data_IF_275113305905
#
_entry.id   IF_275113305905
#
_cell.length_a   1.000
_cell.length_b   1.000
_cell.length_c   1.000
_cell.angle_alpha   90.00
_cell.angle_beta   90.00
_cell.angle_gamma   90.00
#
_symmetry.space_group_name_H-M   'P 1'
#
loop_
_entity.id
_entity.type
_entity.pdbx_description
1 polymer ?
#
# COMPACT_ATOMS: atom_id res chain seq x y z
N UNK A 1 -11.77 -5.04 25.70
CA UNK A 1 -12.29 -6.09 26.40
C UNK A 1 -12.94 -7.04 24.34
N UNK A 2 -12.47 -8.03 24.25
CA UNK A 2 -12.22 -8.64 23.02
C UNK A 2 -13.49 -9.05 22.42
N UNK A 3 -14.23 -8.83 21.77
CA UNK A 3 -15.22 -9.45 21.07
C UNK A 3 -14.67 -10.65 19.83
N UNK A 4 -14.84 -11.84 20.24
CA UNK A 4 -14.33 -12.93 19.18
C UNK A 4 -15.85 -13.29 18.54
N UNK A 5 -16.25 -13.05 17.53
CA UNK A 5 -17.11 -13.30 16.72
C UNK A 5 -16.55 -14.60 15.77
N UNK A 6 -17.01 -15.95 15.90
CA UNK A 6 -17.27 -17.57 15.49
C UNK A 6 -18.28 -16.81 14.47
N UNK A 7 -17.47 -17.43 12.69
CA UNK A 7 -18.98 -17.40 11.85
C UNK A 7 -18.27 -17.99 10.75
N UNK A 8 -18.19 -19.21 10.22
CA UNK A 8 -17.72 -20.56 9.42
C UNK A 8 -16.64 -20.85 9.01
N UNK A 9 -16.38 -22.29 8.97
CA UNK A 9 -15.72 -23.48 8.58
C UNK A 9 -15.13 -22.58 6.93
N UNK A 10 -13.31 -22.28 6.77
CA UNK A 10 -12.55 -22.16 5.75
C UNK A 10 -11.62 -20.95 6.33
N UNK A 11 -12.12 -19.75 7.01
CA UNK A 11 -11.16 -18.84 7.30
C UNK A 11 -11.85 -17.95 8.77
N UNK A 12 -10.27 -18.41 9.21
CA UNK A 12 -10.61 -17.78 10.92
C UNK A 12 -10.22 -16.21 10.93
N UNK A 13 -11.27 -15.74 10.63
CA UNK A 13 -11.29 -14.06 10.51
C UNK A 13 -11.12 -13.67 12.23
N UNK A 14 -10.08 -13.76 12.57
CA UNK A 14 -9.67 -12.39 14.15
C UNK A 14 -10.15 -11.21 13.25
N UNK A 15 -11.04 -10.03 13.90
CA UNK A 15 -11.43 -8.95 13.80
C UNK A 15 -10.50 -8.51 15.37
N UNK A 16 -9.42 -7.48 15.44
CA UNK A 16 -9.21 -7.06 16.24
C UNK A 16 -9.53 -5.70 16.02
N UNK A 17 -10.34 -4.85 17.07
CA UNK A 17 -10.63 -4.07 16.80
C UNK A 17 -10.50 -3.02 18.26
N UNK A 18 -9.02 -2.67 17.96
CA UNK A 18 -8.72 -1.61 18.97
C UNK A 18 -9.70 -0.18 19.55
N UNK A 19 -10.61 -0.53 20.70
CA UNK A 19 -11.08 0.28 21.31
C UNK A 19 -10.76 1.42 21.41
N UNK A 20 -11.34 2.99 21.24
CA UNK A 20 -10.52 4.23 21.31
C UNK A 20 -10.93 4.44 22.99
N UNK A 21 -10.06 5.18 23.54
CA UNK A 21 -10.18 5.34 24.82
C UNK A 21 -10.49 6.83 25.01
N UNK A 22 -11.18 7.83 23.78
CA UNK A 22 -12.15 8.25 24.58
C UNK A 22 -13.41 8.76 23.24
N UNK A 23 -14.18 9.71 23.66
CA UNK A 23 -15.48 9.82 22.46
C UNK A 23 -14.56 10.85 21.21
N UNK A 24 -13.65 11.01 21.35
CA UNK A 24 -12.83 11.72 19.82
C UNK A 24 -12.15 10.73 18.87
N UNK A 25 -11.49 9.74 20.51
CA UNK A 25 -10.75 8.39 19.24
C UNK A 25 -11.78 7.33 18.74
N UNK A 26 -12.94 7.44 19.28
CA UNK A 26 -14.10 6.33 18.04
C UNK A 26 -14.16 6.76 16.88
N UNK A 27 -13.97 7.65 16.12
CA UNK A 27 -13.83 8.18 15.25
C UNK A 27 -12.66 8.06 14.48
N UNK A 28 -11.41 7.69 15.15
CA UNK A 28 -10.13 7.12 14.49
C UNK A 28 -9.80 5.32 14.57
N UNK A 29 -10.75 4.58 14.21
CA UNK A 29 -10.29 3.42 14.22
C UNK A 29 -9.63 2.40 13.03
N UNK A 30 -8.47 1.94 13.06
CA UNK A 30 -7.56 0.96 12.65
C UNK A 30 -8.22 -0.25 12.79
N UNK A 31 -8.93 -0.60 11.85
CA UNK A 31 -9.55 -2.65 11.67
C UNK A 31 -8.17 -3.01 11.04
N UNK A 32 -7.79 -4.34 12.40
CA UNK A 32 -7.05 -5.27 11.96
C UNK A 32 -7.44 -6.46 11.38
N UNK A 33 -7.41 -7.22 9.72
CA UNK A 33 -7.90 -8.43 9.71
C UNK A 33 -6.58 -9.50 9.62
N UNK A 34 -6.91 -10.30 10.27
CA UNK A 34 -5.67 -11.40 10.20
C UNK A 34 -6.01 -12.61 9.45
N UNK A 35 -5.42 -13.02 8.17
CA UNK A 35 -6.11 -14.40 7.55
C UNK A 35 -5.09 -15.54 7.67
N UNK A 36 -5.56 -16.53 7.49
CA UNK A 36 -4.86 -17.98 7.26
C UNK A 36 -3.41 -17.87 6.99
N UNK A 37 -3.40 -16.66 5.49
CA UNK A 37 -2.13 -17.12 4.29
C UNK A 37 -2.51 -15.84 3.31
N UNK A 38 -1.52 -16.07 2.48
CA UNK A 38 -1.38 -15.08 1.44
C UNK A 38 -2.48 -14.50 0.42
N UNK A 39 -3.19 -15.78 0.02
CA UNK A 39 -4.36 -15.82 -0.61
C UNK A 39 -5.41 -15.43 -0.05
N UNK A 40 -5.88 -15.87 1.24
CA UNK A 40 -7.00 -15.09 2.07
C UNK A 40 -6.60 -13.62 2.07
N UNK A 41 -5.66 -13.08 2.18
CA UNK A 41 -4.90 -11.80 2.51
C UNK A 41 -5.29 -11.30 1.02
N UNK A 42 -4.89 -11.66 0.14
CA UNK A 42 -5.35 -10.68 -0.92
C UNK A 42 -6.90 -11.21 -1.80
N UNK A 43 -7.72 -11.80 -1.41
CA UNK A 43 -9.16 -12.22 -1.60
C UNK A 43 -9.72 -11.10 -0.91
N UNK A 44 -8.81 -11.06 0.74
CA UNK A 44 -9.85 -9.90 2.04
C UNK A 44 -9.51 -8.07 1.52
N UNK A 45 -8.27 -8.30 0.67
CA UNK A 45 -7.98 -7.02 0.09
C UNK A 45 -8.94 -6.81 -0.90
N UNK A 46 -8.79 -7.77 -1.55
CA UNK A 46 -9.91 -7.57 -3.08
C UNK A 46 -11.33 -6.97 -2.33
N UNK A 47 -12.07 -7.44 -1.68
CA UNK A 47 -13.29 -7.18 -1.12
C UNK A 47 -13.45 -5.60 -0.30
N UNK A 48 -12.63 -5.32 -0.05
CA UNK A 48 -12.19 -3.94 0.26
C UNK A 48 -12.13 -2.69 -1.13
N UNK A 49 -11.42 -3.32 -1.80
CA UNK A 49 -11.33 -2.74 -2.83
C UNK A 49 -12.28 -2.53 -3.92
N UNK A 50 -12.77 -3.85 -4.00
CA UNK A 50 -14.09 -3.52 -4.54
C UNK A 50 -15.33 -2.91 -4.11
N UNK A 51 -15.54 -3.08 -2.91
CA UNK A 51 -16.43 -2.37 -2.50
C UNK A 51 -16.48 -0.69 -3.02
N UNK A 52 -15.21 -0.14 -3.13
CA UNK A 52 -14.79 1.35 -3.11
C UNK A 52 -14.94 1.71 -4.86
N UNK A 53 -14.81 0.17 -5.35
CA UNK A 53 -15.56 0.31 -6.94
C UNK A 53 -16.85 -0.05 -7.38
N UNK A 54 -17.43 -0.57 -6.48
CA UNK A 54 -19.09 -0.76 -6.48
C UNK A 54 -19.87 0.69 -6.01
N UNK A 55 -19.17 1.11 -5.13
CA UNK A 55 -20.20 2.79 -4.26
C UNK A 55 -19.21 3.98 -5.44
N UNK A 56 -18.34 3.78 -6.22
CA UNK A 56 -17.97 4.51 -7.09
C UNK A 56 -17.04 4.27 -8.25
N UNK A 57 -17.61 3.80 -9.20
CA UNK A 57 -17.33 3.50 -10.42
C UNK A 57 -16.28 4.07 -10.91
N UNK A 58 -15.92 5.12 -11.07
CA UNK A 58 -15.02 6.47 -11.57
C UNK A 58 -14.02 6.77 -10.00
N UNK A 59 -13.80 5.79 -8.69
CA UNK A 59 -12.81 5.97 -8.33
C UNK A 59 -11.81 6.49 -8.67
N UNK A 60 -10.92 6.78 -7.40
CA UNK A 60 -9.78 7.63 -7.59
C UNK A 60 -8.78 6.36 -6.71
N UNK A 61 -7.86 5.55 -7.15
CA UNK A 61 -6.97 4.40 -6.83
C UNK A 61 -5.55 5.16 -6.34
N UNK A 62 -4.95 5.06 -5.23
CA UNK A 62 -3.63 5.14 -5.16
C UNK A 62 -3.22 3.42 -5.06
N UNK A 63 -2.20 2.89 -6.09
CA UNK A 63 -1.74 2.13 -5.91
C UNK A 63 -0.13 1.80 -5.61
N UNK A 64 0.58 0.44 -5.48
CA UNK A 64 1.75 0.22 -4.82
C UNK A 64 2.14 -1.14 -5.81
N UNK A 65 3.50 -1.02 -5.89
CA UNK A 65 4.24 -2.04 -6.44
C UNK A 65 4.69 -3.44 -5.41
N UNK A 66 5.32 -4.38 -5.81
CA UNK A 66 6.35 -4.90 -4.86
C UNK A 66 5.45 -6.39 -4.58
N UNK A 67 6.01 -7.77 -4.21
CA UNK A 67 5.11 -9.00 -3.99
C UNK A 67 3.77 -9.12 -3.70
N UNK A 68 3.55 -7.79 -2.42
CA UNK A 68 2.49 -7.90 -1.52
C UNK A 68 1.25 -7.96 -1.83
N UNK A 69 0.76 -6.76 -3.14
CA UNK A 69 -0.28 -6.66 -3.80
C UNK A 69 -0.46 -7.50 -5.04
N UNK A 70 0.56 -8.04 -5.65
CA UNK A 70 0.54 -9.01 -6.43
C UNK A 70 -0.70 -10.04 -7.05
N UNK A 71 -1.25 -10.72 -5.73
CA UNK A 71 -2.36 -11.36 -5.65
C UNK A 71 -3.72 -10.60 -5.60
N UNK A 72 -3.27 -9.71 -4.87
CA UNK A 72 -4.90 -7.92 -5.22
C UNK A 72 -5.15 -7.89 -6.72
N UNK A 73 -3.64 -7.81 -7.00
CA UNK A 73 -4.09 -7.27 -8.43
C UNK A 73 -4.55 -8.39 -9.99
N UNK A 74 -4.16 -9.44 -8.97
CA UNK A 74 -4.46 -10.84 -9.70
C UNK A 74 -6.40 -11.20 -9.31
N UNK A 75 -6.88 -11.02 -8.13
CA UNK A 75 -8.27 -10.85 -7.56
C UNK A 75 -8.82 -9.51 -8.38
N UNK A 76 -8.19 -8.76 -9.08
CA UNK A 76 -9.24 -7.45 -9.55
C UNK A 76 -8.91 -8.12 -10.96
N UNK A 77 -8.09 -8.42 -11.78
CA UNK A 77 -8.29 -9.06 -13.10
C UNK A 77 -9.38 -9.89 -13.38
N UNK A 78 -9.01 -11.52 -12.49
CA UNK A 78 -10.26 -11.98 -12.20
C UNK A 78 -11.48 -11.38 -12.00
N UNK A 79 -12.14 -10.56 -11.72
CA UNK A 79 -13.02 -9.76 -11.43
C UNK A 79 -13.58 -9.40 -12.55
N UNK A 80 -12.81 -8.61 -13.28
CA UNK A 80 -12.95 -8.03 -14.28
C UNK A 80 -13.29 -8.84 -15.60
N UNK A 81 -12.58 -10.17 -15.38
CA UNK A 81 -12.87 -11.06 -16.89
C UNK A 81 -14.40 -11.70 -16.41
N UNK A 82 -14.41 -12.43 -15.48
CA UNK A 82 -15.69 -13.35 -14.65
C UNK A 82 -16.76 -12.60 -14.72
N UNK A 83 -17.24 -11.38 -14.40
CA UNK A 83 -18.03 -10.53 -13.39
C UNK A 83 -18.18 -9.45 -14.43
N UNK A 84 -17.30 -8.98 -15.60
CA UNK A 84 -17.57 -8.08 -16.05
C UNK A 84 -17.11 -6.20 -15.28
N UNK A 85 -16.70 -6.20 -14.58
CA UNK A 85 -16.07 -4.89 -13.19
C UNK A 85 -15.26 -4.26 -14.53
N UNK A 86 -15.83 -3.28 -14.51
CA UNK A 86 -14.96 -1.92 -15.38
C UNK A 86 -14.28 -1.04 -14.46
N UNK A 87 -12.90 -0.99 -15.18
CA UNK A 87 -12.03 0.47 -14.67
C UNK A 87 -12.11 1.10 -15.75
N UNK A 88 -12.83 1.34 -16.84
CA UNK A 88 -12.77 2.71 -18.16
C UNK A 88 -12.87 3.88 -17.68
N UNK A 89 -13.56 4.28 -16.41
CA UNK A 89 -13.58 5.63 -15.38
C UNK A 89 -12.60 5.35 -14.36
N UNK A 90 -12.24 4.92 -14.20
CA UNK A 90 -10.58 4.62 -12.83
C UNK A 90 -9.72 5.39 -13.11
N UNK A 91 -9.18 6.03 -12.35
CA UNK A 91 -8.27 6.95 -11.89
C UNK A 91 -6.93 6.30 -11.48
N UNK A 92 -5.51 6.09 -11.91
CA UNK A 92 -4.91 5.66 -10.85
C UNK A 92 -3.54 6.37 -10.54
N UNK A 93 -3.44 6.56 -9.20
CA UNK A 93 -1.96 7.25 -8.96
C UNK A 93 -1.31 6.09 -8.35
N UNK A 94 -0.03 6.02 -8.52
CA UNK A 94 1.38 5.09 -8.06
C UNK A 94 1.84 6.00 -6.96
N UNK A 95 2.55 4.93 -5.79
CA UNK A 95 3.22 6.02 -5.02
C UNK A 95 4.57 6.70 -5.11
N UNK A 96 5.76 5.57 -6.25
CA UNK A 96 6.64 5.65 -6.38
C UNK A 96 7.50 4.73 -7.79
N UNK A 97 8.66 5.98 -7.96
CA UNK A 97 9.10 5.05 -9.54
C UNK A 97 10.31 5.13 -9.19
N UNK A 98 11.81 4.42 -9.48
CA UNK A 98 13.07 4.98 -9.64
C UNK A 98 13.40 5.98 -10.52
N UNK A 99 14.65 7.16 -9.70
CA UNK A 99 14.74 8.10 -10.42
C UNK A 99 15.93 7.43 -11.70
N UNK A 100 15.62 7.81 -12.78
CA UNK A 100 16.24 7.68 -14.29
C UNK A 100 16.12 6.38 -14.59
N UNK A 101 15.17 5.35 -14.24
CA UNK A 101 15.06 4.15 -14.72
C UNK A 101 14.31 4.32 -16.31
N UNK A 102 13.97 3.66 -16.84
CA UNK A 102 13.42 4.04 -18.65
C UNK A 102 12.04 3.27 -17.91
N UNK A 103 10.97 3.55 -18.75
CA UNK A 103 9.37 3.35 -18.40
C UNK A 103 9.31 1.60 -18.78
N UNK A 104 10.00 1.68 -19.98
CA UNK A 104 10.18 -0.08 -20.63
C UNK A 104 10.78 -1.14 -19.85
N UNK A 105 11.96 -0.47 -18.80
CA UNK A 105 12.89 -1.73 -18.47
C UNK A 105 11.58 -2.27 -17.40
N UNK A 106 12.01 -3.78 -17.43
CA UNK A 106 11.43 -4.46 -16.84
C UNK A 106 11.31 -4.21 -15.33
N UNK A 107 12.15 -3.61 -14.79
CA UNK A 107 12.42 -3.21 -13.29
C UNK A 107 11.48 -2.13 -13.23
N UNK A 108 11.21 -1.42 -13.61
CA UNK A 108 10.51 0.14 -13.73
C UNK A 108 9.06 -0.46 -12.83
N UNK A 109 8.60 0.73 -12.49
CA UNK A 109 7.52 0.23 -11.37
C UNK A 109 6.17 0.66 -12.47
N UNK A 110 6.50 1.03 -13.88
CA UNK A 110 5.24 1.72 -15.01
C UNK A 110 4.97 0.24 -15.45
N UNK A 111 5.86 -0.64 -15.76
CA UNK A 111 6.09 -1.87 -16.48
C UNK A 111 5.43 -2.69 -15.28
N UNK A 112 5.83 -2.94 -14.00
CA UNK A 112 4.91 -3.78 -13.47
C UNK A 112 3.73 -3.37 -13.28
N UNK A 113 3.46 -2.59 -13.02
CA UNK A 113 1.66 -1.68 -12.87
C UNK A 113 0.83 -2.33 -14.19
N UNK A 114 1.71 -2.28 -15.53
CA UNK A 114 1.14 -2.79 -16.63
C UNK A 114 1.04 -4.13 -16.79
N UNK A 115 1.77 -4.73 -16.72
CA UNK A 115 2.35 -6.48 -16.49
C UNK A 115 1.39 -7.23 -15.51
N UNK A 116 0.90 -6.23 -14.12
CA UNK A 116 0.24 -6.74 -13.35
C UNK A 116 -1.60 -7.10 -13.39
N UNK A 117 -1.44 -5.39 -13.72
CA UNK A 117 -3.41 -4.73 -14.02
C UNK A 117 -3.65 -4.23 -14.98
N UNK A 118 -2.59 -3.44 -15.34
CA UNK A 118 -3.67 -1.90 -16.21
C UNK A 118 -3.37 -2.85 -17.62
N UNK A 119 -2.53 -3.39 -18.25
CA UNK A 119 -2.82 -4.61 -19.64
C UNK A 119 -4.08 -5.21 -20.22
N UNK A 120 -4.58 -6.09 -18.75
CA UNK A 120 -5.70 -7.25 -18.62
C UNK A 120 -6.66 -6.73 -17.81
N UNK A 121 -6.98 -4.92 -17.70
CA UNK A 121 -8.64 -4.45 -17.62
C UNK A 121 -8.68 -3.45 -18.19
N UNK A 122 -9.90 -2.71 -18.53
CA UNK A 122 -10.46 -1.78 -19.68
C UNK A 122 -10.03 -0.51 -18.99
N UNK A 123 -9.21 -0.43 -18.21
CA UNK A 123 -8.20 0.87 -17.92
C UNK A 123 -7.98 1.77 -19.18
N UNK A 124 -8.50 2.81 -19.17
CA UNK A 124 -7.72 4.02 -19.64
C UNK A 124 -6.68 4.67 -19.64
N UNK A 125 -5.41 3.64 -20.42
CA UNK A 125 -3.89 4.24 -20.15
C UNK A 125 -3.73 5.46 -19.57
N UNK A 126 -4.39 6.70 -19.98
CA UNK A 126 -4.04 8.13 -20.27
C UNK A 126 -5.22 8.46 -18.11
N UNK A 127 -5.78 7.73 -17.53
CA UNK A 127 -6.19 7.94 -16.63
C UNK A 127 -5.02 6.89 -15.60
N UNK A 128 -4.07 6.51 -16.03
CA UNK A 128 -2.86 6.36 -15.09
C UNK A 128 -1.76 6.69 -14.67
N UNK A 129 -1.67 6.94 -13.82
CA UNK A 129 -0.37 8.07 -13.37
C UNK A 129 0.70 7.04 -12.39
N UNK A 130 2.28 6.94 -13.04
CA UNK A 130 3.15 6.37 -12.14
C UNK A 130 4.54 7.76 -12.30
N UNK A 131 4.61 7.88 -11.15
CA UNK A 131 5.57 9.17 -10.61
C UNK A 131 6.52 9.13 -11.95
N UNK A 132 7.24 10.29 -12.35
CA UNK A 132 8.32 10.58 -13.22
C UNK A 132 9.40 11.94 -13.05
N UNK A 133 10.27 11.26 -13.43
CA UNK A 133 11.59 12.83 -12.87
C UNK A 133 12.30 12.43 -11.85
N UNK A 134 13.18 13.26 -11.76
CA UNK A 134 14.68 13.38 -10.88
C UNK A 134 14.44 14.68 -9.99
N UNK A 135 14.22 15.89 -9.87
CA UNK A 135 14.01 17.52 -9.28
C UNK A 135 12.45 17.44 -8.50
N UNK A 136 12.70 17.92 -7.47
CA UNK A 136 11.93 18.82 -6.59
C UNK A 136 10.62 19.19 -7.32
N UNK A 137 10.88 19.87 -8.64
CA UNK A 137 9.36 20.55 -9.60
C UNK A 137 9.07 19.24 -9.67
N UNK A 138 9.91 18.13 -10.16
CA UNK A 138 8.54 16.72 -10.87
C UNK A 138 8.00 16.64 -9.60
N UNK A 139 8.70 16.45 -8.40
CA UNK A 139 7.67 15.48 -7.41
C UNK A 139 7.12 16.66 -6.97
N UNK A 140 6.83 17.90 -6.79
CA UNK A 140 5.75 18.97 -6.50
C UNK A 140 4.95 18.96 -7.63
N UNK A 141 5.30 18.89 -9.09
CA UNK A 141 4.17 18.73 -9.89
C UNK A 141 3.25 17.66 -9.97
N UNK A 142 3.73 16.33 -9.46
CA UNK A 142 3.21 14.83 -9.04
C UNK A 142 2.06 15.03 -8.01
N UNK A 143 2.35 15.75 -7.02
CA UNK A 143 2.17 16.09 -5.69
C UNK A 143 0.80 16.62 -5.77
N UNK A 144 0.78 17.70 -7.19
CA UNK A 144 -0.67 18.38 -7.29
C UNK A 144 -1.41 17.68 -8.03
N UNK A 145 -1.04 17.17 -9.01
CA UNK A 145 -2.00 15.70 -9.57
C UNK A 145 -2.43 14.89 -8.63
N UNK A 146 -1.63 13.94 -7.87
CA UNK A 146 -2.30 13.70 -6.52
C UNK A 146 -3.74 14.16 -5.79
N UNK A 147 -5.01 14.09 -6.53
CA UNK A 147 -5.96 14.12 -5.70
C UNK A 147 -7.30 13.47 -5.53
N UNK A 148 -7.94 13.62 -4.52
CA UNK A 148 -9.87 13.43 -4.12
C UNK A 148 -9.22 11.24 -4.24
N UNK A 149 -7.52 10.97 -3.79
CA UNK A 149 -8.08 9.40 -3.73
C UNK A 149 -8.73 8.59 -2.44
N UNK A 150 -9.97 7.73 -3.63
CA UNK A 150 -10.96 7.16 -2.55
C UNK A 150 -10.18 6.17 -1.33
N UNK A 151 -8.99 5.44 -2.37
CA UNK A 151 -8.57 4.48 -1.47
C UNK A 151 -7.14 4.53 -2.08
N UNK A 152 -6.10 4.41 -0.91
CA UNK A 152 -4.61 4.24 -1.17
C UNK A 152 -4.15 2.75 -0.55
N UNK A 153 -3.71 1.84 -1.31
CA UNK A 153 -3.16 0.97 -1.21
C UNK A 153 -1.50 1.02 -0.32
N UNK A 154 -1.27 0.19 0.22
CA UNK A 154 0.26 0.28 0.47
C UNK A 154 0.33 -1.12 1.14
N UNK A 155 1.71 -1.13 0.75
CA UNK A 155 2.28 -2.17 1.67
C UNK A 155 3.39 -1.71 2.76
N UNK A 156 4.13 -2.24 3.78
CA UNK A 156 5.04 -1.83 4.46
C UNK A 156 6.60 -2.12 4.48
N UNK A 157 7.68 -1.55 4.13
CA UNK A 157 8.91 -2.51 4.71
C UNK A 157 8.99 -3.01 5.95
N UNK A 158 10.49 -3.81 6.45
CA UNK A 158 10.70 -4.31 7.50
C UNK A 158 11.04 -3.17 8.79
N UNK A 159 11.35 -2.10 8.16
CA UNK A 159 11.69 -1.00 9.47
C UNK A 159 10.32 -0.13 9.43
N UNK A 160 9.23 -0.27 8.86
CA UNK A 160 8.27 0.06 9.04
C UNK A 160 7.98 1.49 7.84
N UNK A 161 8.78 1.13 6.97
CA UNK A 161 8.67 2.19 5.66
C UNK A 161 7.35 2.10 5.06
N UNK A 162 6.69 2.96 4.22
CA UNK A 162 5.46 3.36 3.55
C UNK A 162 5.72 3.80 2.44
N UNK A 163 5.79 3.53 1.13
CA UNK A 163 6.11 4.12 0.08
C UNK A 163 8.18 3.79 0.26
N UNK A 164 8.22 5.09 -0.41
CA UNK A 164 10.03 5.13 0.22
C UNK A 164 10.27 5.75 1.66
N UNK A 165 9.45 6.41 2.25
CA UNK A 165 9.40 7.01 3.26
C UNK A 165 9.74 6.19 4.01
N UNK A 166 11.52 6.86 4.59
CA UNK A 166 12.27 5.77 5.37
C UNK A 166 12.20 6.59 7.19
N UNK A 167 12.47 5.69 8.45
CA UNK A 167 12.72 6.04 9.66
C UNK A 167 13.42 7.70 9.29
N UNK A 168 12.62 8.79 10.81
CA UNK A 168 12.59 9.85 10.44
C UNK A 168 11.96 10.57 9.49
N UNK A 169 11.44 10.28 8.47
CA UNK A 169 10.49 11.12 7.61
C UNK A 169 9.35 12.00 7.97
N UNK A 170 9.28 13.25 8.35
CA UNK A 170 8.27 14.09 8.87
C UNK A 170 7.26 13.57 8.73
N UNK A 171 5.74 13.53 9.11
CA UNK A 171 4.56 13.00 8.99
C UNK A 171 3.63 13.91 7.94
N UNK A 172 4.45 14.81 7.81
CA UNK A 172 3.82 16.25 6.66
C UNK A 172 4.40 16.29 5.42
N UNK A 173 5.10 15.52 5.13
CA UNK A 173 6.03 14.88 3.81
C UNK A 173 5.28 14.85 3.03
N UNK A 174 5.62 15.60 1.70
CA UNK A 174 4.88 15.75 0.01
C UNK A 174 5.56 14.73 -0.48
N UNK A 175 5.41 14.94 -1.83
CA UNK A 175 6.11 14.28 -2.68
C UNK A 175 7.14 14.42 -2.61
N UNK A 176 8.59 13.71 -3.25
CA UNK A 176 9.53 14.15 -2.98
C UNK A 176 10.38 13.36 -3.27
N UNK A 177 12.15 13.48 -4.03
CA UNK A 177 12.96 13.06 -4.00
C UNK A 177 13.63 12.14 -2.88
N UNK A 178 13.96 10.74 -3.12
CA UNK A 178 14.24 9.94 -1.93
C UNK A 178 15.82 9.63 -2.04
N UNK A 179 16.52 9.79 -1.51
CA UNK A 179 17.98 8.57 -1.84
C UNK A 179 17.44 7.60 -0.93
N UNK A 180 17.91 6.15 -1.58
CA UNK A 180 17.55 4.86 -1.16
C UNK A 180 18.76 4.39 -0.46
N UNK A 181 18.16 3.81 0.87
CA UNK A 181 19.54 3.81 2.08
C UNK A 181 19.98 2.26 1.65
N UNK A 182 21.04 2.20 1.81
CA UNK A 182 21.64 0.77 1.54
C UNK A 182 21.11 -0.25 1.32
N UNK A 183 20.30 -0.38 2.75
CA UNK A 183 19.68 -1.60 3.17
C UNK A 183 17.81 -1.66 2.09
N UNK A 184 17.73 -0.74 1.67
CA UNK A 184 16.50 -0.62 1.14
C UNK A 184 17.47 -1.23 -0.23
N UNK A 185 18.27 -0.84 -1.01
CA UNK A 185 18.86 -0.84 -2.20
C UNK A 185 19.55 -2.62 -1.77
N UNK A 186 19.87 -2.85 -1.45
CA UNK A 186 20.38 -4.39 -0.93
C UNK A 186 19.15 -5.55 -0.77
N UNK A 187 17.66 -5.39 -0.06
CA UNK A 187 16.51 -5.95 -0.22
C UNK A 187 15.54 -5.54 -1.86
N UNK A 188 15.70 -4.78 -2.65
CA UNK A 188 15.76 -4.94 -3.88
C UNK A 188 16.69 -5.26 -4.86
N UNK A 189 17.93 -5.60 -4.87
CA UNK A 189 18.82 -6.24 -5.40
C UNK A 189 18.56 -7.47 -6.16
N UNK A 190 17.53 -8.03 -5.40
CA UNK A 190 17.12 -9.23 -5.90
C UNK A 190 16.21 -8.73 -7.20
N UNK A 191 15.67 -7.98 -7.63
CA UNK A 191 14.88 -7.54 -8.66
C UNK A 191 16.23 -7.24 -9.65
N UNK A 192 17.35 -6.60 -9.82
CA UNK A 192 18.28 -6.67 -10.69
C UNK A 192 19.18 -7.31 -10.67
N UNK A 193 19.19 -8.69 -11.14
CA UNK A 193 19.92 -10.37 -10.82
C UNK A 193 21.26 -9.66 -9.75
N UNK A 194 20.36 -9.71 -8.74
CA UNK A 194 21.14 -9.63 -7.34
C UNK A 194 22.39 -8.78 -7.19
N UNK A 195 22.67 -7.52 -7.92
CA UNK A 195 23.83 -6.60 -8.39
C UNK A 195 22.87 -5.31 -7.94
N UNK A 196 23.42 -5.20 -6.88
CA UNK A 196 23.14 -3.55 -5.70
C UNK A 196 23.19 -2.51 -6.51
N UNK A 197 24.60 -2.54 -7.36
CA UNK A 197 24.97 -1.60 -8.30
C UNK A 197 23.99 -1.28 -9.21
N UNK A 198 23.22 -2.45 -9.77
CA UNK A 198 22.07 -1.64 -10.95
C UNK A 198 21.03 -1.03 -10.08
N UNK A 199 20.66 -1.31 -8.68
CA UNK A 199 19.49 -0.29 -8.10
C UNK A 199 19.91 0.68 -8.14
N UNK A 200 18.57 1.72 -8.70
CA UNK A 200 19.34 3.14 -8.53
C UNK A 200 19.01 3.69 -7.24
N UNK A 201 19.54 4.58 -7.14
CA UNK A 201 20.13 5.36 -6.12
C UNK A 201 19.15 6.46 -5.41
N UNK A 202 17.93 6.38 -6.06
CA UNK A 202 17.03 7.70 -6.08
C UNK A 202 15.91 6.99 -6.50
N UNK A 203 14.71 7.34 -5.73
CA UNK A 203 12.99 7.57 -6.53
C UNK A 203 12.49 8.64 -5.75
N UNK A 204 11.65 8.58 -6.50
CA UNK A 204 10.14 10.09 -6.38
C UNK A 204 9.09 8.82 -5.68
N UNK A 205 8.77 9.50 -5.01
CA UNK A 205 7.82 9.24 -3.63
C UNK A 205 6.73 9.91 -3.27
N UNK A 206 5.43 9.67 -3.45
CA UNK A 206 4.34 10.40 -2.29
C UNK A 206 4.80 10.21 -1.24
N UNK A 207 5.10 11.28 -0.35
CA UNK A 207 5.24 11.47 1.01
C UNK A 207 4.32 11.15 2.18
N UNK A 208 4.66 11.32 3.09
CA UNK A 208 3.42 10.13 4.22
C UNK A 208 2.13 11.06 4.18
N UNK A 209 2.23 12.80 4.25
CA UNK A 209 1.10 13.32 4.14
C UNK A 209 0.58 13.66 3.02
N UNK A 210 1.26 13.29 1.71
CA UNK A 210 0.59 12.93 0.60
C UNK A 210 -0.91 11.66 0.65
N UNK A 211 -0.04 10.39 1.21
CA UNK A 211 -0.76 9.29 1.24
C UNK A 211 -1.68 9.64 2.12
N UNK A 212 -1.69 10.02 3.60
CA UNK A 212 -2.74 10.27 4.47
C UNK A 212 -3.99 11.36 4.45
N UNK A 213 -3.54 12.05 3.35
CA UNK A 213 -4.68 12.85 2.80
C UNK A 213 -6.00 11.97 1.40
N UNK A 214 -5.39 10.37 1.76
CA UNK A 214 -6.56 9.48 0.90
C UNK A 214 -7.80 9.20 2.07
N UNK A 215 -8.97 9.33 1.51
CA UNK A 215 -10.14 8.63 2.25
C UNK A 215 -10.35 7.29 2.90
N UNK A 216 -9.65 6.71 2.53
CA UNK A 216 -9.28 5.49 3.20
C UNK A 216 -8.56 5.25 3.09
N UNK A 217 -7.32 4.20 3.55
CA UNK A 217 -6.21 3.41 3.89
C UNK A 217 -6.69 1.95 3.62
N UNK A 218 -5.91 1.71 2.54
CA UNK A 218 -5.72 -0.33 2.90
C UNK A 218 -4.43 -0.37 2.94
N UNK A 219 -3.49 -1.06 3.57
CA UNK A 219 -2.43 -1.78 4.15
C UNK A 219 -2.29 -2.86 4.51
N UNK A 220 -1.80 -3.73 3.39
CA UNK A 220 -1.39 -5.28 3.23
C UNK A 220 -0.40 -5.48 3.66
N UNK A 221 0.10 -6.51 4.67
CA UNK A 221 1.45 -7.02 4.80
C UNK A 221 1.24 -8.45 4.90
N UNK A 222 2.38 -9.69 4.51
CA UNK A 222 2.11 -10.79 3.97
C UNK A 222 4.31 -11.30 4.80
N UNK A 223 4.29 -12.82 5.29
CA UNK A 223 5.39 -12.95 6.12
C UNK A 223 5.93 -12.44 7.84
N UNK A 224 6.75 -13.52 7.74
CA UNK A 224 7.30 -13.40 9.16
C UNK A 224 8.26 -12.28 8.90
N UNK A 225 8.63 -12.22 7.70
CA UNK A 225 10.12 -11.07 8.00
C UNK A 225 9.37 -9.22 8.34
N UNK A 226 7.71 -9.53 7.98
CA UNK A 226 7.18 -8.16 8.27
C UNK A 226 6.70 -8.07 9.46
N UNK A 227 6.53 -8.76 10.62
CA UNK A 227 5.83 -9.00 11.80
C UNK A 227 6.53 -8.32 12.63
N UNK A 228 7.55 -7.52 12.80
CA UNK A 228 8.15 -6.62 13.61
C UNK A 228 7.84 -5.21 12.85
N UNK A 229 7.57 -5.13 12.08
CA UNK A 229 7.03 -3.56 11.71
C UNK A 229 5.77 -3.57 11.85
N UNK A 230 4.88 -4.59 11.29
CA UNK A 230 3.58 -4.84 11.42
C UNK A 230 3.16 -4.70 13.12
N UNK A 231 3.86 -5.61 14.54
CA UNK A 231 3.16 -5.03 15.72
C UNK A 231 4.04 -3.39 16.00
N UNK A 232 4.69 -2.89 15.91
CA UNK A 232 5.23 -1.46 16.06
C UNK A 232 4.00 -0.62 15.55
N UNK A 233 3.73 -0.65 13.93
CA UNK A 233 2.88 -0.18 13.32
C UNK A 233 1.41 0.11 13.86
N UNK A 234 1.18 -1.03 14.94
CA UNK A 234 -0.10 -1.36 15.12
C UNK A 234 -0.22 -0.69 16.91
N UNK A 235 0.83 -2.01 17.53
CA UNK A 235 1.01 -1.51 18.42
C UNK A 235 1.78 -0.67 19.23
N UNK A 236 2.47 -0.29 18.33
CA UNK A 236 3.65 0.88 19.19
C UNK A 236 3.18 2.42 19.15
N UNK A 237 4.33 3.10 19.55
CA UNK A 237 3.54 4.94 19.61
C UNK A 237 3.79 5.16 18.34
N UNK A 238 3.07 6.26 17.84
CA UNK A 238 3.25 7.04 16.31
C UNK A 238 4.48 7.82 16.66
N UNK A 239 5.31 7.35 15.86
CA UNK A 239 6.29 7.98 15.86
C UNK A 239 7.32 7.87 14.41
N UNK A 240 7.89 8.96 13.92
CA UNK A 240 8.59 9.23 12.90
C UNK A 240 10.03 7.29 12.59
N UNK A 241 10.17 7.68 13.76
CA UNK A 241 11.19 5.99 13.83
C UNK A 241 10.60 4.58 13.16
N UNK A 242 8.90 4.61 12.89
CA UNK A 242 7.91 3.38 12.32
C UNK A 242 6.74 4.48 11.43
N UNK A 243 7.63 4.74 10.76
CA UNK A 243 6.63 5.89 9.35
C UNK A 243 5.37 5.23 9.25
N UNK A 244 4.65 3.82 9.50
CA UNK A 244 3.46 3.43 9.01
C UNK A 244 2.79 3.29 10.46
N UNK A 245 3.05 4.12 11.75
CA UNK A 245 2.63 3.72 12.96
C UNK A 245 1.93 5.21 12.66
N UNK A 246 1.81 6.41 11.82
CA UNK A 246 1.15 7.16 11.87
C UNK A 246 -0.69 7.14 11.29
N UNK A 247 -0.54 5.56 10.60
CA UNK A 247 -2.18 5.31 9.93
C UNK A 247 -2.72 4.94 11.16
N UNK A 248 -2.47 4.79 12.46
CA UNK A 248 -3.06 5.27 13.81
C UNK A 248 -4.24 6.18 13.84
N UNK A 249 -3.54 7.36 13.21
CA UNK A 249 -3.89 8.49 12.91
C UNK A 249 -5.43 9.09 11.81
N UNK A 250 -5.11 7.97 10.86
CA UNK A 250 -6.48 7.79 9.91
C UNK A 250 -7.41 7.88 10.30
N UNK A 251 -8.42 8.62 9.24
CA UNK A 251 -10.11 7.72 9.84
C UNK A 251 -10.39 6.82 9.56
N UNK A 252 -10.02 6.54 8.64
CA UNK A 252 -10.52 4.97 8.05
C UNK A 252 -9.47 4.25 6.95
N UNK A 253 -8.50 3.61 7.99
CA UNK A 253 -7.40 2.58 7.83
C UNK A 253 -7.76 0.93 8.57
N UNK A 254 -7.60 0.17 7.41
CA UNK A 254 -7.90 -1.04 6.66
C UNK A 254 -6.45 -1.78 7.35
N UNK A 255 -5.84 -2.33 7.90
CA UNK A 255 -5.13 -3.36 7.84
C UNK A 255 -5.25 -5.14 7.47
N UNK A 256 -4.78 -5.70 6.25
CA UNK A 256 -4.90 -6.90 6.19
C UNK A 256 -3.57 -7.44 6.28
N UNK A 257 -3.20 -8.52 7.29
CA UNK A 257 -1.93 -8.94 7.06
C UNK A 257 -2.41 -11.03 7.47
N UNK A 258 -1.18 -11.51 6.72
CA UNK A 258 -1.49 -13.02 7.14
C UNK A 258 -0.92 -13.58 8.62
N UNK A 259 -1.15 -14.88 8.91
CA UNK A 259 -0.75 -15.15 10.09
C UNK A 259 0.64 -14.91 10.58
N UNK A 260 2.00 -14.98 9.56
CA UNK A 260 2.84 -14.93 10.17
C UNK A 260 3.44 -13.36 10.30
N UNK A 261 3.07 -12.75 9.32
CA UNK A 261 3.00 -11.60 9.16
C UNK A 261 2.37 -10.54 10.45
N UNK A 262 1.21 -11.35 10.84
CA UNK A 262 0.51 -11.40 12.72
C UNK A 262 1.20 -11.59 13.82
N UNK A 263 2.31 -12.39 13.35
CA UNK A 263 2.74 -13.30 14.77
C UNK A 263 3.02 -13.43 15.87
N UNK A 264 3.58 -11.61 15.86
CA UNK A 264 4.17 -10.63 17.02
C UNK A 264 3.01 -9.99 17.75
N UNK A 265 2.03 -9.60 17.26
CA UNK A 265 0.63 -8.84 17.76
C UNK A 265 -0.13 -9.61 18.63
N UNK A 266 -0.04 -8.90 19.67
CA UNK A 266 -0.83 -8.86 21.13
C UNK A 266 -1.93 -9.92 21.08
N UNK A 267 -2.06 -11.10 21.89
CA UNK A 267 -3.23 -11.96 21.87
C UNK A 267 -4.53 -10.79 22.22
#
# INVERSE_FOLDING_TARGET
MIAISDYFESVSLIIVTLLPRSEEEKSKSMKVIVTKDYDGLSKEAFKVMKAVLDEKPNAVLGLATGSSPEGLYAEMVKDHEENGTSYKDVVTYNLDEYVGIDRNDPQSYYTFMNDHLFKHVDINPDNTHVPYGSTAEDAKKYDDEVKGVDIQLLGIGRNGHIGFNEPGTPFDERTHIVELTESTRDANKRFFDDDITKVPEKAISQGIGTVMDAKKILLIANGASKADAVKAMIEGPVTTECPASVLQNHPDCVVIVDAEAASKLSK
#
